data_IF_672344574335
#
_entry.id   IF_672344574335
#
_cell.length_a   1.000
_cell.length_b   1.000
_cell.length_c   1.000
_cell.angle_alpha   90.00
_cell.angle_beta   90.00
_cell.angle_gamma   90.00
#
_symmetry.space_group_name_H-M   'P 1'
#
loop_
_entity.id
_entity.type
_entity.pdbx_description
1 polymer ?
#
# COMPACT_ATOMS: atom_id res chain seq x y z
N UNK A 1 12.49 -51.94 10.14
CA UNK A 1 11.70 -51.03 9.39
C UNK A 1 10.62 -50.04 9.49
N UNK A 2 10.52 -49.12 10.42
CA UNK A 2 9.58 -48.67 11.12
C UNK A 2 8.66 -47.30 10.16
N UNK A 3 7.43 -47.58 9.58
CA UNK A 3 6.48 -46.83 9.16
C UNK A 3 6.51 -45.34 9.66
N UNK A 4 6.99 -44.12 9.38
CA UNK A 4 6.36 -43.32 9.71
C UNK A 4 5.09 -43.06 8.95
N UNK A 5 3.91 -42.96 9.78
CA UNK A 5 3.06 -42.29 9.98
C UNK A 5 3.03 -41.24 9.40
N UNK A 6 2.35 -40.78 8.08
CA UNK A 6 2.10 -39.59 7.24
C UNK A 6 0.90 -39.63 7.88
N UNK A 7 0.63 -38.48 8.95
CA UNK A 7 -0.87 -38.17 9.42
C UNK A 7 -0.85 -36.66 8.75
N UNK A 8 -1.40 -36.57 7.89
CA UNK A 8 -1.77 -34.80 7.39
C UNK A 8 -1.79 -34.08 8.37
N UNK A 9 -1.38 -33.03 8.72
CA UNK A 9 -1.79 -31.66 9.67
C UNK A 9 -3.08 -31.73 10.13
N UNK A 10 -2.90 -31.65 11.59
CA UNK A 10 -4.67 -31.16 12.08
C UNK A 10 -5.24 -30.20 11.53
N UNK A 11 -6.37 -29.77 11.17
CA UNK A 11 -6.93 -28.72 11.03
C UNK A 11 -6.55 -27.55 11.54
N UNK A 12 -6.33 -27.61 12.92
CA UNK A 12 -6.05 -26.47 13.87
C UNK A 12 -4.46 -26.10 13.60
N UNK A 13 -3.86 -27.18 13.11
CA UNK A 13 -2.43 -26.85 12.71
C UNK A 13 -2.33 -25.77 11.28
N UNK A 14 -2.75 -26.39 10.38
CA UNK A 14 -2.83 -25.75 9.24
C UNK A 14 -3.25 -24.34 9.64
N UNK A 15 -4.73 -23.85 10.25
CA UNK A 15 -5.11 -22.42 11.03
C UNK A 15 -4.00 -21.63 12.08
N UNK A 16 -3.70 -22.25 12.51
CA UNK A 16 -2.20 -21.76 13.01
C UNK A 16 -1.10 -21.45 12.10
N UNK A 17 -0.45 -21.93 10.98
CA UNK A 17 0.31 -21.40 9.75
C UNK A 17 -0.46 -20.60 9.12
N UNK A 18 -1.65 -20.15 8.84
CA UNK A 18 -2.14 -19.67 7.77
C UNK A 18 -1.80 -17.71 8.31
N UNK A 19 -1.04 -17.55 7.46
CA UNK A 19 -1.37 -15.93 7.93
C UNK A 19 -2.14 -15.52 7.58
N UNK A 20 -2.60 -14.39 8.70
CA UNK A 20 -4.15 -13.84 8.59
C UNK A 20 -3.87 -12.92 7.45
N UNK A 21 -3.12 -12.80 6.53
CA UNK A 21 -2.84 -11.98 5.61
C UNK A 21 -3.22 -12.38 3.98
N UNK A 22 -2.84 -14.42 4.14
CA UNK A 22 -3.06 -14.88 2.74
C UNK A 22 -1.70 -14.51 2.13
N UNK A 23 -1.12 -15.55 1.46
CA UNK A 23 -0.11 -15.63 0.29
C UNK A 23 -0.37 -14.82 -0.79
N UNK A 24 0.21 -13.03 -0.94
CA UNK A 24 -0.21 -12.13 -1.78
C UNK A 24 1.60 -12.53 -3.17
N UNK A 25 0.93 -12.19 -4.46
CA UNK A 25 1.98 -12.11 -5.08
C UNK A 25 2.85 -11.29 -5.70
N UNK A 26 4.37 -11.17 -5.75
CA UNK A 26 4.85 -9.87 -5.61
C UNK A 26 4.65 -9.03 -6.80
N UNK A 27 3.42 -9.64 -8.38
CA UNK A 27 3.05 -8.69 -9.09
C UNK A 27 1.54 -9.46 -8.92
N UNK A 28 0.86 -7.76 -9.06
CA UNK A 28 -1.04 -7.78 -9.12
C UNK A 28 -1.33 -6.59 -9.69
N UNK A 29 -2.84 -7.12 -10.27
CA UNK A 29 -3.47 -6.35 -11.32
C UNK A 29 -4.76 -6.23 -10.38
N UNK A 30 -5.11 -4.85 -10.49
CA UNK A 30 -6.07 -4.30 -10.70
C UNK A 30 -6.96 -3.96 -11.47
N UNK A 31 -8.40 -5.13 -11.66
CA UNK A 31 -8.90 -4.58 -12.71
C UNK A 31 -10.21 -4.05 -12.49
N UNK A 32 -11.15 -3.36 -12.98
CA UNK A 32 -12.82 -3.20 -12.52
C UNK A 32 -13.02 -2.39 -14.38
N UNK A 33 -14.36 -2.53 -14.43
CA UNK A 33 -15.24 -1.86 -15.30
C UNK A 33 -15.19 -0.08 -14.79
N UNK A 34 -15.40 1.11 -15.53
CA UNK A 34 -15.21 2.32 -15.15
C UNK A 34 -17.14 2.52 -15.16
N UNK A 35 -17.47 1.80 -15.46
CA UNK A 35 -19.15 2.06 -15.95
C UNK A 35 -20.05 1.34 -14.27
N UNK A 36 -19.07 0.46 -14.04
CA UNK A 36 -19.37 -0.21 -12.55
C UNK A 36 -18.92 -0.01 -11.27
N UNK A 37 -18.66 1.43 -10.87
CA UNK A 37 -18.01 1.89 -9.87
C UNK A 37 -17.76 1.30 -8.54
N UNK A 38 -18.96 0.77 -8.29
CA UNK A 38 -19.10 -0.28 -6.77
C UNK A 38 -18.16 -0.95 -6.70
N UNK A 39 -17.37 -2.00 -7.66
CA UNK A 39 -16.29 -2.30 -7.09
C UNK A 39 -15.02 -2.59 -7.81
N UNK A 40 -13.68 -2.86 -7.65
CA UNK A 40 -12.60 -3.60 -8.09
C UNK A 40 -12.37 -4.58 -7.95
N UNK A 41 -11.68 -5.64 -8.96
CA UNK A 41 -10.73 -6.60 -8.10
C UNK A 41 -9.50 -6.58 -8.39
N UNK A 42 -8.92 -7.22 -7.10
CA UNK A 42 -7.77 -7.28 -7.12
C UNK A 42 -7.61 -8.75 -7.51
N UNK A 43 -6.31 -8.47 -8.64
CA UNK A 43 -6.28 -10.10 -9.39
C UNK A 43 -4.74 -10.17 -9.29
N UNK A 44 -4.11 -11.61 -9.41
CA UNK A 44 -2.72 -12.08 -9.64
C UNK A 44 -2.18 -11.62 -10.86
N UNK A 45 -1.60 -12.29 -11.68
CA UNK A 45 -0.60 -12.22 -13.22
C UNK A 45 -1.83 -11.65 -14.05
N UNK A 46 -3.31 -12.19 -13.79
CA UNK A 46 -4.18 -12.15 -14.99
C UNK A 46 -5.46 -11.70 -14.51
N UNK A 47 -6.49 -11.12 -15.25
CA UNK A 47 -7.85 -10.72 -14.91
C UNK A 47 -8.73 -11.67 -14.04
N UNK A 48 -8.23 -13.14 -14.50
CA UNK A 48 -8.60 -14.67 -13.81
C UNK A 48 -8.17 -14.94 -12.75
N UNK A 49 -7.08 -14.38 -12.36
CA UNK A 49 -6.94 -15.12 -11.15
C UNK A 49 -6.96 -13.92 -9.87
N UNK A 50 -8.28 -14.05 -9.70
CA UNK A 50 -8.95 -12.64 -8.52
C UNK A 50 -8.95 -13.35 -7.09
N UNK A 51 -8.26 -12.11 -6.74
CA UNK A 51 -7.84 -12.60 -5.06
C UNK A 51 -8.59 -11.65 -4.10
N UNK A 52 -8.94 -10.68 -4.31
CA UNK A 52 -9.53 -9.53 -3.89
C UNK A 52 -10.36 -8.61 -4.08
N UNK A 53 -11.40 -8.72 -3.49
CA UNK A 53 -12.85 -7.54 -4.17
C UNK A 53 -12.63 -6.19 -3.55
N UNK A 54 -12.53 -5.28 -4.11
CA UNK A 54 -12.00 -3.94 -3.74
C UNK A 54 -13.45 -2.79 -3.87
N UNK A 55 -14.48 -3.47 -2.61
CA UNK A 55 -15.77 -2.35 -2.50
C UNK A 55 -15.30 -0.96 -2.43
N UNK A 56 -15.94 -0.33 -3.27
CA UNK A 56 -16.03 1.13 -2.89
C UNK A 56 -17.14 1.77 -2.18
N UNK A 57 -16.69 2.67 -1.38
CA UNK A 57 -17.48 3.03 -0.16
C UNK A 57 -17.45 4.40 -0.17
N UNK A 58 -18.94 5.15 -0.49
CA UNK A 58 -19.44 6.47 -0.17
C UNK A 58 -19.54 7.13 1.07
N UNK A 59 -19.37 6.56 1.90
CA UNK A 59 -19.21 7.22 3.29
C UNK A 59 -20.88 7.14 3.79
N UNK A 60 -22.18 7.44 2.99
CA UNK A 60 -23.27 7.08 3.33
C UNK A 60 -23.58 6.09 3.90
N UNK A 61 -23.34 4.75 4.21
CA UNK A 61 -23.64 3.65 4.32
C UNK A 61 -23.61 3.79 5.96
N UNK A 62 -22.80 4.27 6.80
CA UNK A 62 -21.84 4.96 8.19
C UNK A 62 -21.35 3.57 8.65
N UNK A 63 -20.94 2.65 7.48
CA UNK A 63 -20.41 1.24 8.28
C UNK A 63 -18.68 1.28 8.65
N UNK A 64 -18.87 0.22 9.58
CA UNK A 64 -17.54 0.17 10.03
C UNK A 64 -16.71 -0.56 9.26
N UNK A 65 -15.09 -0.43 9.20
CA UNK A 65 -14.38 0.61 9.77
C UNK A 65 -14.50 2.10 9.11
N UNK A 66 -14.63 2.40 8.14
CA UNK A 66 -15.01 3.57 7.59
C UNK A 66 -15.61 4.75 7.95
N UNK A 67 -17.09 4.11 8.64
CA UNK A 67 -17.57 5.03 9.11
C UNK A 67 -18.90 6.02 7.81
N UNK A 68 -18.27 7.42 8.05
CA UNK A 68 -19.18 8.39 6.91
C UNK A 68 -17.79 8.82 6.12
N UNK A 69 -16.64 8.40 6.47
CA UNK A 69 -15.42 8.49 5.33
C UNK A 69 -15.87 7.96 4.30
N UNK A 70 -15.48 8.53 2.76
CA UNK A 70 -15.29 8.37 1.47
C UNK A 70 -13.98 7.35 0.90
N UNK A 71 -14.28 5.85 0.59
CA UNK A 71 -12.76 5.22 0.19
C UNK A 71 -13.36 3.87 -0.26
N UNK A 72 -12.89 3.18 0.58
CA UNK A 72 -13.08 1.63 -0.20
C UNK A 72 -12.55 0.48 0.76
N UNK A 73 -13.79 -0.88 1.02
CA UNK A 73 -13.16 -2.27 2.07
C UNK A 73 -12.12 -3.20 0.75
N UNK A 74 -11.66 -3.59 0.99
CA UNK A 74 -10.77 -4.73 0.69
C UNK A 74 -11.05 -6.23 1.32
N UNK A 75 -11.93 -7.01 0.67
CA UNK A 75 -12.65 -8.45 1.10
C UNK A 75 -11.70 -9.15 0.68
N UNK A 76 -11.39 -9.99 2.00
CA UNK A 76 -10.35 -11.15 1.57
C UNK A 76 -11.07 -12.18 0.89
N UNK A 77 -11.73 -12.19 -0.27
CA UNK A 77 -12.41 -13.56 -1.34
C UNK A 77 -12.99 -12.06 -2.22
N UNK A 78 -14.22 -13.04 -3.20
CA UNK A 78 -14.52 -11.89 -4.10
C UNK A 78 -16.42 -11.76 -4.03
N UNK A 79 -16.20 -11.73 -2.71
CA UNK A 79 -17.98 -11.23 -2.52
C UNK A 79 -17.99 -10.34 -1.21
N UNK A 80 -19.21 -9.49 -1.28
CA UNK A 80 -19.31 -8.62 -0.26
C UNK A 80 -19.63 -9.11 1.22
N UNK A 81 -19.41 -10.63 1.21
CA UNK A 81 -19.65 -10.96 2.36
C UNK A 81 -19.05 -11.41 3.05
N UNK A 82 -17.73 -11.51 2.00
CA UNK A 82 -16.15 -12.27 2.80
C UNK A 82 -15.84 -11.28 3.86
N UNK A 83 -14.73 -11.70 4.67
CA UNK A 83 -14.24 -10.64 5.87
C UNK A 83 -13.78 -9.69 5.20
N UNK A 84 -13.37 -9.27 5.59
CA UNK A 84 -12.63 -7.56 5.64
C UNK A 84 -11.35 -7.83 5.86
N UNK A 85 -10.27 -8.07 4.93
CA UNK A 85 -8.81 -7.65 5.14
C UNK A 85 -8.64 -6.64 5.61
N UNK A 86 -8.85 -4.82 4.82
CA UNK A 86 -8.06 -4.07 5.04
C UNK A 86 -9.39 -2.87 4.34
N UNK A 87 -9.01 -1.77 4.64
CA UNK A 87 -10.00 -0.54 4.27
C UNK A 87 -8.58 0.77 4.28
N UNK A 88 -9.14 1.85 3.37
CA UNK A 88 -8.86 2.82 3.25
C UNK A 88 -10.07 4.23 2.80
N UNK A 89 -9.39 4.74 3.91
CA UNK A 89 -10.40 6.34 3.60
C UNK A 89 -9.87 7.28 3.73
N UNK A 90 -10.74 8.39 3.08
CA UNK A 90 -10.46 10.03 3.96
C UNK A 90 -10.14 10.09 5.08
N UNK A 91 -9.60 10.71 5.61
CA UNK A 91 -9.28 10.67 7.08
C UNK A 91 -10.27 11.31 7.89
N UNK A 92 -10.63 12.83 7.21
CA UNK A 92 -11.69 13.57 7.97
C UNK A 92 -13.32 12.81 7.23
N UNK A 93 -13.99 12.56 8.24
CA UNK A 93 -15.13 12.53 8.40
C UNK A 93 -15.73 13.80 7.31
N UNK A 94 -16.79 13.73 6.44
CA UNK A 94 -17.21 14.64 5.55
C UNK A 94 -16.60 15.10 4.16
N UNK A 95 -17.55 16.00 3.58
CA UNK A 95 -16.59 16.39 1.99
C UNK A 95 -15.65 17.44 2.35
N UNK A 96 -14.40 16.81 2.45
CA UNK A 96 -13.39 17.88 2.30
C UNK A 96 -12.59 17.54 0.79
N UNK A 97 -12.95 18.44 -0.17
CA UNK A 97 -12.83 18.41 -1.48
C UNK A 97 -11.59 17.99 -1.80
N UNK A 98 -10.68 18.63 -0.98
CA UNK A 98 -9.09 19.06 -1.59
C UNK A 98 -7.90 17.91 -0.47
N UNK A 99 -9.15 17.67 0.55
CA UNK A 99 -7.65 17.12 1.20
C UNK A 99 -7.22 15.49 0.70
N UNK A 100 -6.29 15.28 0.51
CA UNK A 100 -5.60 14.00 0.45
C UNK A 100 -5.25 12.58 1.01
N UNK A 101 -5.23 13.58 2.68
CA UNK A 101 -4.49 12.75 3.70
C UNK A 101 -5.80 11.64 3.43
N UNK A 102 -4.92 10.09 4.16
CA UNK A 102 -5.91 8.90 4.29
C UNK A 102 -5.63 8.41 5.96
N UNK A 103 -6.26 7.40 6.03
CA UNK A 103 -6.84 6.64 7.24
C UNK A 103 -6.55 5.13 6.65
N UNK A 104 -5.81 3.99 6.97
CA UNK A 104 -5.79 2.48 6.75
C UNK A 104 -5.67 2.19 8.01
N UNK A 105 -7.07 1.00 7.86
CA UNK A 105 -7.27 -0.01 8.62
C UNK A 105 -7.01 -1.08 8.57
N UNK A 106 -5.93 -1.92 9.19
CA UNK A 106 -5.47 -3.39 8.87
C UNK A 106 -5.87 -3.71 10.13
N UNK A 107 -6.01 -5.15 9.63
CA UNK A 107 -5.58 -6.59 11.20
C UNK A 107 -4.52 -5.86 12.09
N UNK A 108 -5.44 -6.21 13.23
CA UNK A 108 -4.40 -5.40 14.34
C UNK A 108 -2.67 -6.75 14.29
N UNK A 109 -1.57 -5.50 14.83
CA UNK A 109 -0.63 -6.47 15.07
C UNK A 109 -0.37 -8.14 15.83
N UNK A 110 -1.02 -7.48 16.76
CA UNK A 110 -0.81 -8.63 18.24
C UNK A 110 -2.82 -9.24 18.14
N UNK A 111 -2.87 -9.58 16.78
CA UNK A 111 -4.25 -10.38 16.42
C UNK A 111 -4.66 -11.67 17.64
N UNK A 112 -6.17 -11.25 18.23
CA UNK A 112 -6.48 -12.23 19.07
C UNK A 112 -7.21 -12.47 17.69
N UNK A 113 -7.05 -13.90 17.04
CA UNK A 113 -8.41 -14.41 15.88
C UNK A 113 -9.68 -13.99 16.05
N UNK A 114 -10.21 -13.60 17.25
CA UNK A 114 -11.55 -13.44 17.57
C UNK A 114 -12.33 -11.73 17.46
N UNK A 115 -11.14 -11.08 17.27
CA UNK A 115 -11.06 -9.59 17.47
C UNK A 115 -11.50 -9.29 16.24
N UNK A 116 -12.53 -8.38 15.91
CA UNK A 116 -13.29 -7.43 15.17
C UNK A 116 -12.67 -6.02 15.11
N UNK A 117 -11.47 -5.97 15.53
CA UNK A 117 -10.59 -4.73 16.21
C UNK A 117 -9.73 -4.45 14.58
N UNK A 118 -9.54 -3.27 14.09
CA UNK A 118 -8.46 -2.92 13.52
C UNK A 118 -7.73 -1.93 14.02
N UNK A 119 -6.04 -2.38 13.66
CA UNK A 119 -5.17 -0.97 13.86
C UNK A 119 -5.38 0.08 12.63
N UNK A 120 -4.99 1.48 13.01
CA UNK A 120 -5.26 2.54 12.45
C UNK A 120 -3.88 3.02 11.75
N UNK A 121 -3.24 3.25 10.67
CA UNK A 121 -2.27 4.03 10.33
C UNK A 121 -2.69 4.93 9.19
N UNK A 122 -1.94 6.32 9.29
CA UNK A 122 -1.80 7.55 8.56
C UNK A 122 -1.49 7.29 7.12
N UNK A 123 -1.83 7.64 6.29
CA UNK A 123 -1.28 8.18 5.31
C UNK A 123 -1.26 9.83 4.92
N UNK A 124 -0.21 10.60 4.70
CA UNK A 124 -0.14 11.64 4.39
C UNK A 124 0.60 12.51 3.27
N UNK A 125 -0.32 13.00 2.50
CA UNK A 125 0.48 13.72 1.38
C UNK A 125 1.20 14.97 2.09
N UNK A 126 2.54 15.11 1.20
CA UNK A 126 3.64 15.99 1.68
C UNK A 126 4.21 16.90 0.23
N UNK A 127 4.23 17.90 0.26
CA UNK A 127 5.05 18.94 -0.91
C UNK A 127 6.48 18.06 -0.75
N UNK A 128 6.55 18.06 -2.07
CA UNK A 128 8.18 17.64 -2.17
C UNK A 128 9.44 18.80 -2.78
N UNK A 129 10.08 18.56 -3.15
CA UNK A 129 11.19 19.58 -3.90
C UNK A 129 10.60 19.34 -5.42
N UNK A 130 10.96 20.30 -5.82
CA UNK A 130 10.44 20.27 -7.14
C UNK A 130 9.42 20.40 -8.07
N UNK A 131 8.28 21.09 -6.78
CA UNK A 131 6.15 20.74 -7.51
C UNK A 131 6.14 19.08 -7.42
N UNK A 132 7.37 18.28 -6.48
CA UNK A 132 6.67 17.05 -6.57
C UNK A 132 5.78 16.65 -5.48
N UNK A 133 4.83 15.80 -5.26
CA UNK A 133 4.05 15.09 -4.12
C UNK A 133 4.77 13.52 -3.53
N UNK A 134 5.07 13.62 -2.49
CA UNK A 134 5.34 12.78 -2.24
C UNK A 134 3.90 12.20 -0.81
N UNK A 135 3.57 10.61 -0.90
CA UNK A 135 2.26 10.04 0.25
C UNK A 135 3.26 9.10 1.11
N UNK A 136 3.29 9.69 2.57
CA UNK A 136 4.18 8.98 3.45
C UNK A 136 3.05 8.27 4.14
N UNK A 137 3.75 6.83 4.39
CA UNK A 137 2.75 6.48 5.59
C UNK A 137 4.24 5.23 6.39
N UNK A 138 3.89 4.98 7.26
CA UNK A 138 4.63 3.86 8.51
C UNK A 138 3.98 2.65 8.98
N UNK A 139 4.99 2.07 8.67
CA UNK A 139 4.51 0.61 9.40
C UNK A 139 5.58 -0.06 10.09
N UNK A 140 4.62 -1.17 10.83
CA UNK A 140 5.93 -2.45 11.52
C UNK A 140 6.44 -3.32 10.33
N UNK A 141 7.81 -3.69 10.36
CA UNK A 141 8.60 -4.92 9.10
C UNK A 141 8.80 -5.72 9.90
N UNK A 142 9.14 -6.60 9.07
CA UNK A 142 10.09 -7.84 9.52
C UNK A 142 9.83 -8.73 10.75
N UNK A 143 10.69 -9.57 11.23
CA UNK A 143 10.08 -10.54 12.51
C UNK A 143 10.20 -9.46 13.85
N UNK A 144 11.06 -8.67 13.82
CA UNK A 144 11.41 -7.41 14.75
C UNK A 144 10.28 -6.69 15.07
N UNK A 145 9.36 -6.41 14.30
CA UNK A 145 8.61 -5.48 14.12
C UNK A 145 8.68 -3.99 14.17
N UNK A 146 9.76 -3.93 13.64
CA UNK A 146 10.10 -2.86 13.33
C UNK A 146 9.40 -1.78 12.67
N UNK A 147 9.53 0.00 13.12
CA UNK A 147 8.23 0.82 12.63
C UNK A 147 9.56 1.87 11.34
N UNK A 148 9.05 1.66 10.59
CA UNK A 148 9.61 2.13 9.37
C UNK A 148 8.66 2.98 8.39
N UNK A 149 9.43 4.35 7.55
CA UNK A 149 9.07 5.03 6.97
C UNK A 149 9.04 4.63 5.60
N UNK A 150 7.76 5.24 4.92
CA UNK A 150 7.99 4.88 3.39
C UNK A 150 7.37 5.93 2.21
N UNK A 151 7.52 6.08 1.30
CA UNK A 151 6.68 7.22 0.74
C UNK A 151 6.53 6.62 -0.96
N UNK A 152 5.49 7.04 -1.18
CA UNK A 152 4.79 7.03 -2.60
C UNK A 152 5.05 8.58 -3.12
N UNK A 153 6.45 8.39 -4.46
CA UNK A 153 6.77 9.41 -5.31
C UNK A 153 6.13 8.87 -6.93
N UNK A 154 5.98 10.14 -7.24
CA UNK A 154 6.03 10.09 -8.98
C UNK A 154 7.08 9.68 -9.40
N UNK A 155 6.77 8.44 -10.59
CA UNK A 155 8.22 8.00 -11.26
C UNK A 155 8.63 9.44 -12.20
N UNK A 156 9.81 9.93 -12.40
CA UNK A 156 9.99 11.13 -12.87
C UNK A 156 10.84 11.07 -14.37
N UNK A 157 10.13 11.57 -15.57
CA UNK A 157 10.79 11.36 -17.12
C UNK A 157 12.50 10.83 -17.38
N UNK A 158 13.03 9.91 -17.48
CA UNK A 158 14.41 9.64 -17.22
C UNK A 158 14.89 8.56 -16.32
N UNK A 159 13.92 8.03 -15.68
CA UNK A 159 14.43 6.62 -14.79
C UNK A 159 13.69 5.99 -15.75
N UNK A 160 14.91 4.56 -15.45
CA UNK A 160 15.07 3.90 -16.47
C UNK A 160 12.87 3.09 -16.43
N UNK A 161 12.18 3.06 -15.64
CA UNK A 161 10.79 2.49 -15.57
C UNK A 161 9.79 3.81 -16.05
N UNK A 162 10.26 4.90 -16.56
CA UNK A 162 10.14 6.17 -16.96
C UNK A 162 8.71 5.48 -18.03
N UNK A 163 8.95 4.70 -18.98
CA UNK A 163 8.09 4.20 -19.44
C UNK A 163 6.74 3.73 -19.02
N UNK A 164 6.63 4.10 -17.61
CA UNK A 164 5.29 3.21 -16.80
C UNK A 164 4.98 4.97 -16.15
N UNK A 165 3.71 5.25 -16.41
CA UNK A 165 3.09 6.79 -15.44
C UNK A 165 3.13 6.01 -14.14
N UNK A 166 3.37 6.30 -13.38
CA UNK A 166 3.07 6.01 -12.29
C UNK A 166 4.11 6.43 -11.27
N UNK A 167 3.90 5.71 -9.76
CA UNK A 167 3.98 6.06 -8.32
C UNK A 167 5.29 4.55 -8.15
N UNK A 168 6.93 5.40 -7.48
CA UNK A 168 7.45 4.57 -7.03
C UNK A 168 7.30 4.28 -5.32
N UNK A 169 7.35 3.07 -4.80
CA UNK A 169 7.34 3.39 -3.35
C UNK A 169 8.90 3.31 -2.74
N UNK A 170 9.49 3.92 -1.61
CA UNK A 170 10.86 4.19 -1.07
C UNK A 170 10.98 4.49 0.30
N UNK A 171 11.64 3.27 0.86
CA UNK A 171 11.87 2.94 2.00
C UNK A 171 12.97 3.77 2.29
N UNK A 172 12.43 4.43 3.47
CA UNK A 172 13.24 5.75 4.11
C UNK A 172 13.81 5.34 4.96
N UNK A 173 15.70 5.61 5.00
CA UNK A 173 16.39 5.15 5.97
C UNK A 173 16.23 6.40 7.06
N UNK A 174 15.87 5.49 8.11
CA UNK A 174 16.04 6.18 9.44
C UNK A 174 17.03 6.86 9.77
N UNK A 175 17.27 8.00 9.45
CA UNK A 175 18.44 9.02 9.38
C UNK A 175 18.71 9.36 11.14
N UNK A 176 18.56 8.19 12.06
CA UNK A 176 18.85 8.80 13.42
C UNK A 176 20.13 7.57 14.10
N UNK A 177 21.20 7.32 13.68
CA UNK A 177 22.66 6.79 13.93
C UNK A 177 23.23 8.03 14.22
N UNK A 178 23.35 8.28 15.46
CA UNK A 178 24.72 9.30 15.87
C UNK A 178 25.52 8.26 15.83
N UNK A 179 26.58 9.10 14.69
CA UNK A 179 27.68 8.52 14.67
C UNK A 179 28.80 9.02 15.92
N UNK A 180 29.22 8.21 16.46
CA UNK A 180 30.15 8.26 17.44
C UNK A 180 31.33 8.41 16.58
N UNK A 181 32.67 8.91 17.33
CA UNK A 181 33.53 8.95 16.21
C UNK A 181 34.96 8.00 16.91
N UNK A 182 34.92 7.10 15.44
CA UNK A 182 35.95 6.17 15.86
C UNK A 182 36.45 5.99 14.24
N UNK A 183 37.50 6.53 14.08
CA UNK A 183 38.97 6.89 13.42
C UNK A 183 39.10 5.21 13.04
N UNK A 184 38.87 5.31 11.64
CA UNK A 184 40.30 4.14 11.11
C UNK A 184 40.16 4.80 9.65
N UNK A 185 41.37 4.72 9.08
CA UNK A 185 41.15 4.90 7.01
C UNK A 185 40.61 3.61 6.68
N UNK A 186 39.72 3.26 5.96
CA UNK A 186 39.70 2.54 4.62
C UNK A 186 39.56 3.05 3.23
N UNK A 187 39.78 2.74 2.18
CA UNK A 187 40.16 3.06 1.42
C UNK A 187 38.53 2.93 0.77
N UNK A 188 38.06 4.47 0.17
CA UNK A 188 36.89 4.46 -0.91
C UNK A 188 36.98 4.07 -1.86
N UNK A 189 36.34 2.66 -2.40
CA UNK A 189 35.87 2.45 -3.90
C UNK A 189 34.58 3.03 -4.45
N UNK A 190 35.08 3.66 -5.35
CA UNK A 190 33.56 4.75 -5.68
C UNK A 190 32.93 4.28 -6.67
N UNK A 191 31.42 4.57 -6.49
CA UNK A 191 30.56 4.01 -7.76
C UNK A 191 29.43 5.32 -7.23
N UNK A 192 30.15 6.27 -7.81
CA UNK A 192 29.09 7.45 -7.09
C UNK A 192 28.37 7.76 -8.03
N UNK A 193 26.75 7.33 -7.82
CA UNK A 193 25.75 8.04 -8.37
C UNK A 193 25.38 9.11 -8.12
N UNK A 194 25.18 10.36 -9.07
CA UNK A 194 24.79 11.88 -7.98
C UNK A 194 23.32 11.95 -8.48
N UNK A 195 22.97 11.40 -7.08
CA UNK A 195 21.56 11.75 -6.53
C UNK A 195 21.29 11.36 -5.38
N UNK A 196 20.32 13.21 -4.69
CA UNK A 196 20.26 13.28 -3.53
C UNK A 196 19.74 11.69 -2.71
N UNK A 197 19.86 11.93 -1.27
CA UNK A 197 19.05 11.39 0.01
C UNK A 197 17.61 9.91 -0.68
N UNK A 198 17.69 9.54 -1.79
CA UNK A 198 16.68 8.69 -2.33
C UNK A 198 16.96 7.20 -1.57
N UNK A 199 16.17 6.88 -1.10
CA UNK A 199 15.81 5.88 0.06
C UNK A 199 15.87 4.15 -1.27
N UNK A 200 15.71 2.79 -0.89
CA UNK A 200 15.79 2.07 -1.58
C UNK A 200 14.26 2.35 -1.66
N UNK A 201 13.98 2.02 -3.60
CA UNK A 201 12.51 1.99 -4.07
C UNK A 201 12.55 -0.15 -3.76
N UNK A 202 11.69 -0.25 -3.27
CA UNK A 202 10.71 -1.44 -2.72
C UNK A 202 9.59 -1.91 -3.27
N UNK A 203 8.55 -1.08 -4.20
CA UNK A 203 7.38 -0.72 -4.96
C UNK A 203 7.02 -0.15 -6.04
N UNK A 204 6.58 -0.98 -7.12
CA UNK A 204 6.17 0.43 -8.12
C UNK A 204 4.57 -0.04 -8.62
N UNK A 205 3.93 1.31 -9.08
CA UNK A 205 2.92 1.23 -9.02
C UNK A 205 2.63 1.83 -10.49
N UNK A 206 1.96 0.72 -11.95
CA UNK A 206 2.24 1.54 -13.18
C UNK A 206 0.64 1.42 -13.60
N UNK A 207 0.13 2.76 -13.64
CA UNK A 207 -0.81 3.11 -14.03
C UNK A 207 -1.07 3.36 -15.23
N UNK A 208 -2.67 2.07 -15.75
CA UNK A 208 -2.79 1.89 -17.13
C UNK A 208 -3.70 3.18 -17.75
N UNK A 209 -3.35 3.62 -18.51
CA UNK A 209 -4.27 5.02 -19.15
C UNK A 209 -4.85 4.44 -20.65
N UNK A 210 -4.84 3.25 -20.75
CA UNK A 210 -5.51 3.07 -22.17
C UNK A 210 -6.80 2.83 -22.11
N UNK A 211 -7.75 3.72 -23.10
CA UNK A 211 -8.45 4.02 -23.77
C UNK A 211 -8.62 2.75 -25.51
N UNK A 212 -9.18 1.98 -25.25
CA UNK A 212 -10.34 1.57 -24.95
C UNK A 212 -10.82 0.21 -24.02
N UNK A 213 -9.69 -0.30 -23.53
CA UNK A 213 -10.19 -1.34 -22.43
C UNK A 213 -10.05 -1.09 -21.15
N UNK A 214 -11.21 0.31 -20.61
CA UNK A 214 -10.82 0.43 -19.16
C UNK A 214 -11.48 -0.57 -17.93
N UNK A 215 -10.85 -1.85 -18.45
CA UNK A 215 -10.85 -3.01 -17.69
C UNK A 215 -10.15 -2.84 -16.57
N UNK A 216 -8.64 -2.87 -17.16
CA UNK A 216 -7.15 -2.91 -16.38
C UNK A 216 -6.88 -1.40 -15.76
N UNK A 217 -7.24 -1.43 -14.41
CA UNK A 217 -6.93 0.07 -13.94
C UNK A 217 -5.42 0.40 -13.73
N UNK A 218 -4.40 -0.65 -12.66
CA UNK A 218 -3.30 -0.36 -12.25
C UNK A 218 -2.82 -2.17 -12.61
N UNK A 219 -1.24 -1.75 -12.72
CA UNK A 219 -0.28 -2.70 -12.22
C UNK A 219 0.37 -2.52 -10.74
N UNK A 220 0.81 -3.38 -9.61
CA UNK A 220 1.63 -3.29 -8.47
C UNK A 220 2.63 -3.94 -8.29
N UNK A 221 3.84 -3.86 -8.30
CA UNK A 221 4.78 -4.71 -8.44
C UNK A 221 5.61 -4.38 -7.27
N UNK A 222 5.80 -5.52 -6.37
CA UNK A 222 7.36 -5.52 -5.46
C UNK A 222 8.48 -6.02 -5.77
N UNK A 223 9.48 -5.40 -5.39
CA UNK A 223 10.59 -5.87 -5.80
C UNK A 223 11.12 -6.91 -5.38
N UNK A 224 11.54 -7.93 -5.75
CA UNK A 224 11.84 -9.21 -5.45
C UNK A 224 12.52 -9.20 -3.87
N UNK A 225 11.92 -10.58 -3.31
CA UNK A 225 12.53 -10.60 -1.76
C UNK A 225 11.63 -9.79 -0.97
N UNK A 226 11.24 -7.93 -1.44
CA UNK A 226 10.88 -7.53 -0.24
C UNK A 226 9.52 -7.59 0.68
N UNK A 227 8.89 -8.89 -0.05
CA UNK A 227 7.66 -9.04 0.59
C UNK A 227 8.01 -9.79 1.77
N UNK A 228 8.93 -10.69 1.30
CA UNK A 228 9.93 -11.66 2.67
C UNK A 228 10.40 -11.04 3.45
N UNK A 229 11.34 -9.93 3.22
CA UNK A 229 11.85 -9.30 4.29
C UNK A 229 11.35 -8.61 5.34
N UNK A 230 10.06 -7.52 4.54
CA UNK A 230 9.43 -6.56 5.33
C UNK A 230 7.78 -7.44 5.67
N UNK A 231 7.44 -8.44 5.30
CA UNK A 231 6.62 -9.37 5.95
C UNK A 231 4.85 -9.12 5.46
N UNK A 232 4.01 -9.56 5.58
CA UNK A 232 2.59 -9.65 5.09
C UNK A 232 2.20 -8.40 5.15
N UNK A 233 2.04 -7.73 6.58
CA UNK A 233 1.87 -6.35 6.68
C UNK A 233 2.01 -5.43 6.57
N UNK A 234 3.13 -4.88 6.28
CA UNK A 234 3.73 -4.55 4.94
C UNK A 234 3.05 -4.75 3.50
N UNK A 235 3.14 -5.88 3.20
CA UNK A 235 2.65 -5.77 1.89
C UNK A 235 1.24 -5.67 1.73
N UNK A 236 0.35 -5.93 2.70
CA UNK A 236 -1.07 -5.41 2.64
C UNK A 236 -0.94 -3.82 2.86
N UNK A 237 -0.06 -3.42 3.52
CA UNK A 237 -0.36 -2.07 3.54
C UNK A 237 0.04 -0.76 2.48
N UNK A 238 1.14 -1.75 1.45
CA UNK A 238 1.75 -1.65 0.17
C UNK A 238 0.51 -1.35 -0.56
N UNK A 239 -0.45 -2.72 -0.79
CA UNK A 239 -1.61 -2.85 -1.46
C UNK A 239 -3.06 -1.86 -0.93
N UNK A 240 -3.06 -1.41 0.14
CA UNK A 240 -3.82 -0.71 0.11
C UNK A 240 -3.33 0.89 -0.29
N UNK A 241 -1.98 1.27 0.19
CA UNK A 241 -1.70 3.11 -0.21
C UNK A 241 -1.96 2.98 -1.88
N UNK A 242 -1.34 1.57 -2.65
CA UNK A 242 -1.63 1.61 -3.98
C UNK A 242 -2.65 1.54 -4.62
N UNK A 243 -4.03 1.25 -3.76
CA UNK A 243 -5.31 1.19 -4.36
C UNK A 243 -5.77 2.80 -4.14
N UNK A 244 -5.22 3.42 -2.31
CA UNK A 244 -5.99 4.40 -2.39
C UNK A 244 -5.10 5.75 -3.38
N UNK A 245 -4.03 5.34 -3.74
CA UNK A 245 -3.54 6.51 -4.71
C UNK A 245 -3.67 6.50 -5.78
N UNK A 246 -4.19 4.96 -6.25
CA UNK A 246 -4.87 5.43 -7.38
C UNK A 246 -5.99 6.05 -7.61
N UNK A 247 -7.04 5.66 -6.13
CA UNK A 247 -8.29 6.36 -6.38
C UNK A 247 -8.31 8.12 -6.27
N UNK A 248 -7.27 8.27 -5.76
CA UNK A 248 -6.63 9.82 -5.36
C UNK A 248 -6.29 10.49 -7.05
N UNK A 249 -5.90 10.13 -7.84
CA UNK A 249 -5.41 10.34 -9.20
C UNK A 249 -6.32 10.28 -9.95
N UNK A 250 -7.36 9.16 -9.81
CA UNK A 250 -8.90 9.27 -10.66
C UNK A 250 -9.62 10.59 -10.33
N UNK A 251 -9.49 10.87 -8.83
CA UNK A 251 -10.26 12.32 -8.49
C UNK A 251 -9.40 12.97 -8.40
N UNK A 252 -8.35 13.14 -9.46
CA UNK A 252 -7.49 14.31 -9.67
C UNK A 252 -6.62 15.01 -8.41
N UNK A 253 -6.62 14.30 -7.51
CA UNK A 253 -6.18 14.95 -6.29
C UNK A 253 -4.25 14.51 -5.76
N UNK A 254 -3.73 14.10 -6.53
CA UNK A 254 -2.16 13.95 -6.65
C UNK A 254 -1.46 15.01 -7.46
N UNK A 255 -2.03 16.40 -7.55
CA UNK A 255 -1.34 17.23 -7.80
C UNK A 255 -1.06 18.17 -6.34
N UNK A 256 -0.13 18.97 -7.16
CA UNK A 256 0.65 19.67 -5.88
C UNK A 256 -0.43 20.91 -5.29
N UNK A 257 -1.11 21.06 -6.48
CA UNK A 257 -2.01 22.20 -6.43
C UNK A 257 -3.20 21.87 -5.28
N UNK A 258 -3.69 20.75 -5.59
CA UNK A 258 -4.51 20.16 -4.53
C UNK A 258 -4.55 20.06 -3.36
N UNK A 259 -3.04 19.27 -3.35
CA UNK A 259 -2.84 19.33 -1.87
C UNK A 259 -2.52 20.00 -1.18
N UNK A 260 -1.75 21.66 -2.03
CA UNK A 260 -1.40 22.93 -1.26
C UNK A 260 -2.59 23.67 -0.97
N UNK A 261 -4.18 23.27 -1.21
CA UNK A 261 -5.10 23.87 -1.40
C UNK A 261 -5.59 22.67 -0.08
N UNK A 262 -5.40 21.90 0.19
CA UNK A 262 -5.93 20.93 1.40
C UNK A 262 -5.77 21.19 2.75
N UNK A 263 -4.06 21.65 2.56
CA UNK A 263 -3.50 21.77 3.72
C UNK A 263 -3.52 23.31 4.29
N UNK A 264 -4.17 24.20 3.20
CA UNK A 264 -4.69 25.42 3.60
C UNK A 264 -6.16 25.86 4.48
N UNK A 265 -6.81 24.75 3.65
CA UNK A 265 -7.88 24.42 4.07
C UNK A 265 -8.00 23.67 6.02
N UNK A 266 -7.10 22.89 6.09
CA UNK A 266 -7.70 22.02 7.24
C UNK A 266 -6.46 22.75 8.32
N UNK A 267 -5.93 23.69 8.45
CA UNK A 267 -5.13 25.03 8.95
C UNK A 267 -5.75 25.85 9.67
N UNK A 268 -7.27 26.20 9.50
CA UNK A 268 -8.30 27.09 10.14
C UNK A 268 -9.40 26.22 11.17
#
# INVERSE_FOLDING_TARGET
>A
MTNESDTPPSYEEALMTSSHYGSLPSTMNVYGQWTKWKSLNLCGATAKDRLCLIEMHTGYSGKPPLGMRTGFLLRNGMSNKDPLLAAAGDESQGLHAFNPDGIVFLPPLDADPKSDRMDTEPMRAEPGANNDIAFHFSIEVGEKKRREEFAWRKVKKGEDQAKRNGFKLVRLSSSGQISQPSGSNVQKSSSSSPGGKDGETVAFLGLVMAFPSMTHAFTLELVDGQSDALGDRWTLMVIVTAIRLYTLHVKGKTSKFVVDMGKKSSGK
#
